data_IF_801985366263
#
_entry.id   IF_801985366263
#
_cell.length_a   1.000
_cell.length_b   1.000
_cell.length_c   1.000
_cell.angle_alpha   90.00
_cell.angle_beta   90.00
_cell.angle_gamma   90.00
#
_symmetry.space_group_name_H-M   'P 1'
#
loop_
_entity.id
_entity.type
_entity.pdbx_description
1 polymer ?
#
# COMPACT_ATOMS: atom_id res chain seq x y z
N UNK A 1 11.57 -3.02 -23.45
CA UNK A 1 10.33 -3.72 -24.51
C UNK A 1 9.23 -4.02 -24.64
N UNK A 2 7.75 -3.80 -24.64
CA UNK A 2 6.84 -3.90 -25.12
C UNK A 2 6.25 -4.50 -24.98
N UNK A 3 5.46 -5.54 -24.35
CA UNK A 3 5.14 -6.86 -24.03
C UNK A 3 5.09 -7.56 -22.82
N UNK A 4 4.39 -6.80 -21.59
CA UNK A 4 4.32 -7.48 -20.73
C UNK A 4 2.84 -7.50 -20.80
N UNK A 5 2.30 -8.90 -20.85
CA UNK A 5 0.48 -9.18 -20.98
C UNK A 5 0.40 -9.03 -19.50
N UNK A 6 0.76 -7.97 -19.10
CA UNK A 6 0.24 -7.74 -17.31
C UNK A 6 0.25 -6.69 -16.90
N UNK A 7 -0.48 -5.94 -16.02
CA UNK A 7 -0.37 -4.44 -15.66
C UNK A 7 0.87 -4.29 -15.19
N UNK A 8 1.74 -3.34 -15.16
CA UNK A 8 2.91 -2.95 -14.74
C UNK A 8 2.83 -1.57 -13.84
N UNK A 9 4.02 -1.12 -12.74
CA UNK A 9 4.26 0.39 -12.99
C UNK A 9 4.77 1.02 -13.72
N UNK A 10 3.95 1.83 -14.71
CA UNK A 10 4.67 2.59 -16.11
C UNK A 10 4.68 1.54 -16.49
N UNK A 11 5.92 0.70 -17.29
CA UNK A 11 6.29 -0.11 -18.16
C UNK A 11 7.29 -0.71 -18.28
N UNK A 12 7.69 -0.98 -17.00
CA UNK A 12 8.97 -1.50 -16.42
C UNK A 12 8.22 -3.37 -15.71
N UNK A 13 8.60 -4.19 -16.87
CA UNK A 13 8.10 -5.83 -16.51
C UNK A 13 8.52 -6.11 -15.13
N UNK A 14 9.88 -6.00 -14.56
CA UNK A 14 10.27 -6.04 -13.15
C UNK A 14 9.17 -5.27 -12.12
N UNK A 15 8.35 -4.91 -12.24
CA UNK A 15 7.50 -4.48 -11.44
C UNK A 15 5.66 -4.75 -11.77
N UNK A 16 5.60 -6.20 -12.12
CA UNK A 16 3.95 -6.21 -11.80
C UNK A 16 3.36 -5.45 -10.43
N UNK A 17 2.32 -4.69 -11.04
CA UNK A 17 1.26 -4.26 -10.73
C UNK A 17 0.34 -5.08 -9.53
N UNK A 18 0.17 -5.18 -8.28
CA UNK A 18 -0.11 -5.96 -7.05
C UNK A 18 -1.64 -5.76 -7.50
N UNK A 19 -2.65 -6.96 -7.66
CA UNK A 19 -4.03 -6.74 -7.71
C UNK A 19 -4.67 -6.57 -6.03
N UNK A 20 -5.06 -5.20 -5.71
CA UNK A 20 -4.93 -4.84 -4.52
C UNK A 20 -6.67 -5.03 -4.04
N UNK A 21 -7.61 -5.54 -5.45
CA UNK A 21 -8.80 -6.32 -4.83
C UNK A 21 -8.76 -7.65 -4.71
N UNK A 22 -7.85 -8.46 -4.64
CA UNK A 22 -7.93 -9.78 -3.98
C UNK A 22 -7.72 -9.47 -2.50
N UNK A 23 -8.86 -10.66 -1.63
CA UNK A 23 -8.48 -10.16 0.09
C UNK A 23 -7.23 -10.91 -0.05
N UNK A 24 -6.72 -12.10 -0.29
CA UNK A 24 -5.27 -12.66 -0.04
C UNK A 24 -4.33 -11.33 -0.18
N UNK A 25 -4.49 -10.68 -1.36
CA UNK A 25 -3.46 -10.11 -1.26
C UNK A 25 -3.40 -8.58 -0.02
N UNK A 26 -4.97 -8.07 0.01
CA UNK A 26 -4.80 -7.46 0.96
C UNK A 26 -4.61 -7.29 2.46
N UNK A 27 -4.81 -8.82 2.55
CA UNK A 27 -4.79 -9.70 4.36
C UNK A 27 -3.10 -9.52 4.34
N UNK A 28 -2.39 -10.03 3.15
CA UNK A 28 -0.85 -9.92 3.42
C UNK A 28 -0.01 -8.67 3.18
N UNK A 29 -0.73 -7.45 2.61
CA UNK A 29 -0.20 -6.27 2.51
C UNK A 29 -0.52 -5.28 4.21
N UNK A 30 -2.01 -5.60 4.50
CA UNK A 30 -1.86 -5.30 5.87
C UNK A 30 -1.19 -5.95 7.00
N UNK A 31 -0.75 -7.46 6.96
CA UNK A 31 0.40 -7.85 8.23
C UNK A 31 1.25 -7.45 8.16
N UNK A 32 2.12 -7.51 6.60
CA UNK A 32 3.19 -6.33 6.67
C UNK A 32 3.17 -5.46 7.28
N UNK A 33 2.12 -4.39 7.14
CA UNK A 33 2.46 -3.13 7.56
C UNK A 33 1.81 -2.97 9.40
N UNK A 34 0.89 -4.25 9.76
CA UNK A 34 0.63 -4.15 11.17
C UNK A 34 1.82 -4.52 11.86
N UNK A 35 2.80 -5.47 11.21
CA UNK A 35 3.74 -6.52 11.60
C UNK A 35 5.11 -5.20 11.88
N UNK A 36 5.32 -4.56 11.22
CA UNK A 36 6.15 -3.30 11.45
C UNK A 36 6.30 -2.75 12.65
N UNK A 37 5.30 -2.03 12.71
CA UNK A 37 3.94 -1.15 13.72
C UNK A 37 4.56 -2.09 15.24
N UNK A 38 4.16 -3.32 14.93
CA UNK A 38 4.11 -4.41 16.39
C UNK A 38 5.49 -5.16 16.78
N UNK A 39 6.13 -4.49 15.75
CA UNK A 39 7.40 -6.04 15.87
C UNK A 39 9.18 -4.49 16.46
N UNK A 40 8.66 -3.83 15.47
CA UNK A 40 9.90 -2.45 15.56
C UNK A 40 9.37 -0.62 15.89
N UNK A 41 7.93 -1.26 16.94
CA UNK A 41 7.63 0.68 16.74
C UNK A 41 7.92 1.87 16.18
N UNK A 42 7.73 1.32 14.75
CA UNK A 42 7.94 2.50 13.77
C UNK A 42 6.56 3.47 14.03
N UNK A 43 7.37 4.48 13.18
CA UNK A 43 6.01 5.88 13.59
C UNK A 43 5.63 6.59 12.26
N UNK A 44 5.52 5.61 11.32
CA UNK A 44 4.96 6.20 10.55
C UNK A 44 5.22 5.01 9.17
N UNK A 45 4.16 5.88 8.02
CA UNK A 45 4.01 4.49 6.45
C UNK A 45 4.12 5.68 5.72
N UNK A 46 5.09 6.12 4.49
CA UNK A 46 5.44 6.77 3.34
C UNK A 46 4.70 5.33 1.74
N UNK A 47 3.52 5.66 1.51
CA UNK A 47 2.81 4.77 0.74
C UNK A 47 3.29 5.33 -0.49
N UNK A 48 4.22 4.51 -1.32
CA UNK A 48 4.54 4.96 -2.75
C UNK A 48 3.32 4.74 -3.92
N UNK A 49 3.64 5.39 -4.45
CA UNK A 49 2.17 6.07 -5.55
C UNK A 49 1.14 5.51 -5.68
N UNK A 50 0.45 5.72 -4.08
CA UNK A 50 -0.69 5.47 -3.61
C UNK A 50 -1.71 5.96 -4.62
N UNK A 51 -2.21 7.04 -5.43
CA UNK A 51 -2.97 6.95 -6.22
C UNK A 51 -3.27 5.75 -7.51
N UNK A 52 -2.80 5.09 -7.37
CA UNK A 52 -3.23 4.03 -8.34
C UNK A 52 -3.68 2.72 -7.80
N UNK A 53 -3.58 2.82 -6.36
CA UNK A 53 -4.37 2.17 -5.09
C UNK A 53 -5.90 2.40 -4.63
N UNK A 54 -6.71 1.33 -4.47
CA UNK A 54 -8.15 1.56 -4.08
C UNK A 54 -8.39 1.82 -3.28
N UNK A 55 -9.03 2.99 -3.08
CA UNK A 55 -9.52 3.93 -1.81
C UNK A 55 -10.36 3.19 -0.69
N UNK A 56 -10.98 1.69 -0.98
CA UNK A 56 -11.13 0.73 0.21
C UNK A 56 -10.18 0.23 0.63
N UNK A 57 -9.02 -0.35 0.17
CA UNK A 57 -8.10 -0.94 0.46
C UNK A 57 -6.99 0.20 1.15
N UNK A 58 -7.34 1.72 1.14
CA UNK A 58 -6.59 2.38 1.89
C UNK A 58 -7.13 2.65 3.36
N UNK A 59 -8.45 2.93 3.40
CA UNK A 59 -9.29 2.57 4.52
C UNK A 59 -9.36 1.83 5.33
N UNK A 60 -9.08 0.07 5.12
CA UNK A 60 -8.72 -1.04 6.18
C UNK A 60 -7.29 -1.12 6.27
N UNK A 61 -6.25 -0.38 5.63
CA UNK A 61 -5.51 0.01 5.87
C UNK A 61 -5.24 0.87 7.32
N UNK A 62 -5.54 2.10 7.01
CA UNK A 62 -5.64 3.02 7.87
C UNK A 62 -6.31 2.68 9.46
N UNK A 63 -7.48 1.58 9.24
CA UNK A 63 -7.87 1.54 10.27
C UNK A 63 -7.09 0.11 11.11
N UNK A 64 -6.52 -0.31 10.72
CA UNK A 64 -5.89 -1.59 10.62
C UNK A 64 -4.50 -1.09 11.57
N UNK A 65 -3.52 0.08 10.67
CA UNK A 65 -3.05 0.31 11.24
C UNK A 65 -3.23 1.48 12.57
N UNK A 66 -3.73 2.07 12.81
CA UNK A 66 -4.34 3.29 13.68
C UNK A 66 -4.99 2.38 14.85
N UNK A 67 -5.86 1.29 14.78
CA UNK A 67 -6.19 0.12 15.50
C UNK A 67 -4.92 -0.71 16.57
N UNK A 68 -3.35 -0.54 16.29
CA UNK A 68 -2.12 -0.44 16.60
C UNK A 68 -1.69 0.68 17.57
N UNK A 69 -1.53 1.93 16.73
CA UNK A 69 -1.22 2.62 16.66
C UNK A 69 -1.71 4.28 16.64
N UNK A 70 -2.06 4.82 17.23
CA UNK A 70 -3.27 5.64 16.78
C UNK A 70 -2.36 7.22 16.38
N UNK A 71 -1.47 7.20 17.04
CA UNK A 71 -0.41 8.58 16.93
C UNK A 71 0.52 8.16 15.04
N UNK A 72 0.44 6.95 14.23
CA UNK A 72 1.11 6.31 13.41
C UNK A 72 0.95 7.69 12.31
N UNK A 73 1.98 8.06 11.61
CA UNK A 73 1.72 9.16 10.40
C UNK A 73 1.92 7.85 9.50
N UNK A 74 0.73 8.37 8.08
CA UNK A 74 0.56 7.98 6.90
C UNK A 74 0.72 8.92 5.72
N UNK A 75 1.91 8.75 5.11
CA UNK A 75 1.80 10.11 3.89
C UNK A 75 1.57 9.16 2.68
N UNK A 76 1.24 9.67 1.90
CA UNK A 76 0.35 8.97 0.15
C UNK A 76 1.81 9.97 -0.65
N UNK A 77 2.70 9.26 -1.23
CA UNK A 77 3.05 9.82 -2.33
C UNK A 77 1.91 10.08 -3.49
N UNK A 78 1.59 11.51 -3.23
CA UNK A 78 0.70 11.63 -4.54
C UNK A 78 0.96 13.50 -5.12
N UNK A 79 1.46 12.89 -6.22
CA UNK A 79 2.21 14.15 -7.37
C UNK A 79 1.12 15.29 -7.97
N UNK A 80 -0.26 15.09 -8.16
CA UNK A 80 -1.31 16.15 -8.41
C UNK A 80 -2.09 16.28 -7.10
N UNK A 81 -2.79 17.62 -7.23
CA UNK A 81 -4.00 18.01 -5.97
C UNK A 81 -5.12 16.62 -6.47
N UNK A 82 -4.93 16.15 -5.16
CA UNK A 82 -6.29 15.20 -4.77
C UNK A 82 -7.55 16.00 -5.28
#
# INVERSE_FOLDING_TARGET
>A
TADANYDTFAFTPHMPKLNTANPEVQDYLIDIATYWIKEFDIDGWRLDVANEVDHHFWKKFRAATTAIKPDIYILGEIWTSA
#
